data_IF_124720239749
#
_entry.id   IF_124720239749
#
_cell.length_a   1.000
_cell.length_b   1.000
_cell.length_c   1.000
_cell.angle_alpha   90.00
_cell.angle_beta   90.00
_cell.angle_gamma   90.00
#
_symmetry.space_group_name_H-M   'P 1'
#
loop_
_entity.id
_entity.type
_entity.pdbx_description
1 polymer ?
#
# COMPACT_ATOMS: atom_id res chain seq x y z
N UNK A 1 -14.82 -12.34 21.57
CA UNK A 1 -13.40 -11.05 21.30
C UNK A 1 -13.05 -10.71 19.73
N UNK A 2 -13.23 -9.92 19.37
CA UNK A 2 -13.13 -10.27 17.90
C UNK A 2 -12.07 -10.28 17.62
N UNK A 3 -11.25 -11.17 16.77
CA UNK A 3 -10.63 -11.49 16.38
C UNK A 3 -9.94 -10.36 15.15
N UNK A 4 -8.91 -9.42 15.79
CA UNK A 4 -8.59 -8.53 14.51
C UNK A 4 -7.14 -9.18 13.80
N UNK A 5 -7.16 -9.13 12.35
CA UNK A 5 -6.37 -10.24 11.62
C UNK A 5 -5.21 -8.49 11.32
N UNK A 6 -3.97 -8.91 12.17
CA UNK A 6 -2.80 -8.46 11.77
C UNK A 6 -2.10 -8.42 10.67
N UNK A 7 -1.42 -7.57 9.73
CA UNK A 7 -1.23 -7.66 8.42
C UNK A 7 -0.26 -6.80 7.91
N UNK A 8 1.61 -7.91 8.00
CA UNK A 8 2.34 -6.85 8.17
C UNK A 8 2.39 -6.41 6.29
N UNK A 9 2.68 -5.42 6.30
CA UNK A 9 3.06 -4.99 4.72
C UNK A 9 4.58 -4.70 4.57
N UNK A 10 5.06 -5.65 4.06
CA UNK A 10 6.54 -5.55 3.51
C UNK A 10 6.97 -4.08 2.92
N UNK A 11 8.24 -3.20 2.72
CA UNK A 11 8.59 -2.55 1.65
C UNK A 11 8.04 -2.83 0.41
N UNK A 12 7.45 -2.24 -0.84
CA UNK A 12 7.23 -2.57 -1.64
C UNK A 12 6.09 -2.81 -2.31
N UNK A 13 5.09 -3.10 -1.21
CA UNK A 13 3.72 -3.81 -1.16
C UNK A 13 2.59 -2.64 -0.70
N UNK A 14 1.42 -2.96 -1.01
CA UNK A 14 0.40 -2.30 -1.07
C UNK A 14 -0.90 -3.46 -0.29
N UNK A 15 -1.46 -2.76 0.30
CA UNK A 15 -2.98 -3.56 0.63
C UNK A 15 -4.11 -2.70 0.87
N UNK A 16 -5.11 -3.25 0.47
CA UNK A 16 -6.52 -2.89 0.89
C UNK A 16 -7.71 -3.56 1.50
N UNK A 17 -8.49 -3.17 2.14
CA UNK A 17 -9.34 -4.14 3.11
C UNK A 17 -10.69 -3.43 3.02
N UNK A 18 -11.94 -4.48 3.51
CA UNK A 18 -12.90 -3.81 3.43
C UNK A 18 -13.76 -4.69 3.99
N UNK A 19 -14.90 -4.34 5.11
CA UNK A 19 -15.92 -5.19 5.92
C UNK A 19 -15.36 -6.40 7.22
N UNK A 20 -13.94 -5.68 7.88
CA UNK A 20 -13.35 -6.53 9.08
C UNK A 20 -12.60 -5.83 9.52
N UNK A 21 -12.75 -5.64 10.81
CA UNK A 21 -11.62 -5.12 11.71
C UNK A 21 -10.01 -5.87 11.30
N UNK A 22 -9.00 -5.31 10.54
CA UNK A 22 -7.71 -5.40 10.05
C UNK A 22 -7.24 -4.32 10.30
N UNK A 23 -5.91 -4.69 11.21
CA UNK A 23 -4.30 -4.03 11.15
C UNK A 23 -3.55 -3.92 10.35
N UNK A 24 -3.41 -2.85 9.28
CA UNK A 24 -2.35 -3.53 8.39
C UNK A 24 -0.52 -2.05 8.87
N UNK A 25 0.03 -2.88 9.22
CA UNK A 25 1.51 -2.36 9.88
C UNK A 25 2.70 -2.80 8.73
N UNK A 26 3.18 -1.25 8.59
CA UNK A 26 4.48 -1.00 8.11
C UNK A 26 5.57 -1.07 8.86
N UNK A 27 6.77 -1.19 8.97
CA UNK A 27 7.79 -1.01 9.87
C UNK A 27 8.62 0.02 8.92
N UNK A 28 8.95 1.46 9.61
CA UNK A 28 9.82 2.23 8.85
C UNK A 28 10.50 2.76 9.10
N UNK A 29 12.12 2.84 8.31
CA UNK A 29 12.93 3.02 8.36
C UNK A 29 13.39 4.60 7.37
N UNK A 30 13.99 4.33 6.26
CA UNK A 30 14.19 5.81 5.31
C UNK A 30 12.70 5.47 4.45
N UNK A 31 12.00 4.34 4.24
CA UNK A 31 11.12 4.24 3.76
C UNK A 31 10.13 5.10 4.16
N UNK A 32 8.86 5.25 3.53
CA UNK A 32 7.46 5.97 3.50
C UNK A 32 6.06 5.05 3.46
N UNK A 33 6.00 5.08 4.14
CA UNK A 33 3.81 4.30 4.51
C UNK A 33 2.97 5.33 4.00
N UNK A 34 2.13 5.34 3.27
CA UNK A 34 1.14 5.77 3.17
C UNK A 34 0.08 5.07 2.99
N UNK A 35 -0.92 5.85 4.73
CA UNK A 35 -2.18 4.97 4.69
C UNK A 35 -3.60 5.79 4.20
N UNK A 36 -4.81 5.07 3.75
CA UNK A 36 -5.82 5.76 3.33
C UNK A 36 -7.17 5.11 4.08
N UNK A 37 -7.90 6.12 4.63
CA UNK A 37 -9.48 5.37 5.26
C UNK A 37 -10.61 6.27 4.82
N UNK A 38 -11.57 5.82 4.36
CA UNK A 38 -12.55 6.03 3.93
C UNK A 38 -13.65 5.67 5.06
N UNK A 39 -14.65 6.81 5.80
CA UNK A 39 -15.21 6.01 6.64
C UNK A 39 -16.58 6.03 6.19
N UNK A 40 -17.18 6.77 5.26
CA UNK A 40 -17.99 6.47 3.99
C UNK A 40 -18.08 4.94 4.06
N UNK A 41 -17.50 4.87 2.93
CA UNK A 41 -17.11 3.14 2.80
C UNK A 41 -16.93 2.09 3.55
N UNK A 42 -16.16 2.48 4.80
CA UNK A 42 -15.41 1.21 5.61
C UNK A 42 -14.43 0.81 5.15
N UNK A 43 -13.20 1.13 4.03
CA UNK A 43 -12.78 0.53 3.51
C UNK A 43 -11.45 1.67 3.66
N UNK A 44 -10.23 1.19 3.60
CA UNK A 44 -8.78 1.51 3.85
C UNK A 44 -7.40 0.66 3.23
N UNK A 45 -6.72 1.14 3.44
CA UNK A 45 -5.34 0.26 2.75
C UNK A 45 -4.01 1.55 3.13
N UNK A 46 -2.49 0.61 3.20
CA UNK A 46 -1.64 0.70 3.54
C UNK A 46 -0.76 0.38 2.90
N UNK A 47 -0.12 1.29 1.93
CA UNK A 47 1.11 0.85 0.94
C UNK A 47 2.39 1.75 1.10
N UNK A 48 3.76 0.48 1.47
CA UNK A 48 5.00 0.51 1.78
C UNK A 48 5.74 1.13 1.13
N UNK A 49 6.24 2.30 0.51
CA UNK A 49 6.94 2.85 -0.85
C UNK A 49 8.24 2.74 -0.24
N UNK A 50 9.65 2.34 -0.91
CA UNK A 50 10.68 2.36 -0.81
C UNK A 50 11.33 3.44 -1.31
N UNK A 51 11.29 3.81 -2.84
CA UNK A 51 11.44 4.86 -3.54
C UNK A 51 10.44 5.96 -4.42
N UNK A 52 11.31 7.29 -4.57
CA UNK A 52 10.47 8.29 -4.95
C UNK A 52 9.47 7.78 -6.86
N UNK A 53 10.65 7.27 -7.36
CA UNK A 53 10.11 7.04 -8.93
C UNK A 53 11.39 6.24 -9.74
N UNK A 54 11.12 5.20 -10.57
CA UNK A 54 11.93 4.38 -11.23
C UNK A 54 13.19 4.88 -11.57
N UNK A 55 14.82 4.73 -11.55
CA UNK A 55 15.60 5.03 -12.35
C UNK A 55 15.23 4.74 -14.18
N UNK A 56 15.89 5.71 -14.61
CA UNK A 56 15.34 5.90 -16.24
C UNK A 56 16.19 4.37 -16.45
N UNK A 57 16.05 3.57 -17.82
CA UNK A 57 16.87 2.42 -18.04
C UNK A 57 16.96 1.13 -18.45
N UNK A 58 15.91 1.03 -16.67
CA UNK A 58 16.06 -0.11 -16.14
C UNK A 58 15.08 -1.50 -16.58
N UNK A 59 15.24 -2.19 -17.13
CA UNK A 59 14.00 -3.16 -17.67
C UNK A 59 13.31 -3.74 -16.00
N UNK A 60 14.24 -3.36 -14.92
CA UNK A 60 13.59 -3.60 -13.82
C UNK A 60 12.31 -2.93 -13.46
N UNK A 61 11.47 -1.25 -13.95
CA UNK A 61 10.56 -1.33 -13.90
C UNK A 61 9.11 -1.36 -14.06
N UNK A 62 9.14 -2.99 -14.28
CA UNK A 62 7.37 -3.56 -14.73
C UNK A 62 7.37 -4.20 -13.26
N UNK A 63 8.54 -4.92 -12.31
CA UNK A 63 7.55 -5.92 -11.85
C UNK A 63 7.17 -5.49 -10.49
N UNK A 64 7.33 -4.33 -9.96
CA UNK A 64 6.86 -3.75 -8.43
C UNK A 64 6.47 -2.34 -8.14
N UNK A 65 5.57 -1.87 -9.15
CA UNK A 65 5.24 -0.39 -9.22
C UNK A 65 4.89 -0.10 -7.78
N UNK A 66 4.42 -0.66 -6.81
CA UNK A 66 4.16 -0.47 -5.45
C UNK A 66 5.09 -0.06 -4.57
N UNK A 67 6.71 -0.02 -5.43
CA UNK A 67 7.45 0.47 -4.87
C UNK A 67 7.73 1.41 -4.84
N UNK A 68 7.62 2.40 -5.61
CA UNK A 68 7.60 3.62 -6.30
C UNK A 68 6.93 5.02 -5.92
N UNK A 69 6.91 5.97 -5.39
CA UNK A 69 5.57 7.02 -5.43
C UNK A 69 4.79 7.28 -6.86
N UNK A 70 5.38 7.41 -7.50
CA UNK A 70 5.17 8.16 -8.63
C UNK A 70 4.00 6.45 -9.53
N UNK A 71 4.60 5.40 -9.64
CA UNK A 71 3.69 4.31 -9.91
C UNK A 71 2.50 3.68 -8.94
N UNK A 72 3.03 3.98 -7.55
CA UNK A 72 2.00 2.90 -6.68
C UNK A 72 1.17 3.93 -5.66
N UNK A 73 0.71 5.12 -6.03
CA UNK A 73 0.11 6.32 -5.46
C UNK A 73 -0.91 5.73 -6.31
N UNK A 74 -0.94 5.89 -7.87
CA UNK A 74 -2.37 5.76 -8.94
C UNK A 74 -2.64 4.43 -8.74
N UNK A 75 -1.38 3.08 -8.76
CA UNK A 75 -2.33 1.85 -8.46
C UNK A 75 -2.97 1.74 -6.83
N UNK A 76 -2.49 2.28 -5.97
CA UNK A 76 -3.28 2.57 -4.82
C UNK A 76 -4.99 2.95 -4.93
N UNK A 77 -4.92 4.21 -5.55
CA UNK A 77 -6.46 4.85 -5.98
C UNK A 77 -7.17 3.50 -6.64
N UNK A 78 -6.30 3.14 -7.62
CA UNK A 78 -7.07 2.13 -8.62
C UNK A 78 -7.44 1.04 -7.68
N UNK A 79 -6.65 0.15 -7.09
CA UNK A 79 -6.94 -1.34 -6.17
C UNK A 79 -8.35 -0.40 -5.20
N UNK A 80 -7.94 0.45 -4.69
CA UNK A 80 -9.45 1.23 -3.49
C UNK A 80 -10.32 1.08 -4.03
N UNK A 81 -10.50 1.88 -5.22
CA UNK A 81 -12.13 1.67 -6.18
C UNK A 81 -12.35 0.38 -6.68
N UNK A 82 -11.68 -0.53 -6.91
CA UNK A 82 -11.76 -2.18 -7.80
C UNK A 82 -12.58 -2.83 -6.57
N UNK A 83 -11.83 -3.21 -5.89
CA UNK A 83 -12.04 -3.76 -4.32
C UNK A 83 -13.53 -2.79 -3.96
#
# INVERSE_FOLDING_TARGET
MNHIQNEYIPTGRLRVGKKSPRKFQAILGTCLGLALYDPKRKAGGLIHILLPSPLENTDFQSSTPEKYASTGIVKFHIKYNIK
#
